data_IF_378083978296
#
_entry.id   IF_378083978296
#
_cell.length_a   1.000
_cell.length_b   1.000
_cell.length_c   1.000
_cell.angle_alpha   90.00
_cell.angle_beta   90.00
_cell.angle_gamma   90.00
#
_symmetry.space_group_name_H-M   'P 1'
#
loop_
_entity.id
_entity.type
_entity.pdbx_description
1 polymer ?
#
# COMPACT_ATOMS: atom_id res chain seq x y z
N UNK A 1 -11.02 -2.15 1.86
CA UNK A 1 -12.29 -1.76 1.96
C UNK A 1 -12.43 -1.17 0.64
N UNK A 2 -13.52 -0.44 0.38
CA UNK A 2 -13.74 0.00 -0.92
C UNK A 2 -13.85 -0.85 -2.13
N UNK A 3 -14.32 -2.08 -2.14
CA UNK A 3 -13.88 -2.94 -3.37
C UNK A 3 -12.61 -3.77 -4.16
N UNK A 4 -11.51 -3.12 -3.12
CA UNK A 4 -10.18 -3.46 -4.04
C UNK A 4 -10.00 -4.94 -4.40
N UNK A 5 -10.75 -5.75 -4.06
CA UNK A 5 -10.58 -7.66 -3.90
C UNK A 5 -11.96 -7.54 -4.50
N UNK A 6 -12.48 -8.41 -5.88
CA UNK A 6 -13.42 -8.75 -6.37
C UNK A 6 -14.65 -7.99 -5.92
N UNK A 7 -15.71 -7.95 -6.50
CA UNK A 7 -16.75 -6.48 -5.79
C UNK A 7 -17.04 -6.94 -4.62
N UNK A 8 -16.20 -6.57 -3.95
CA UNK A 8 -16.21 -6.59 -1.88
C UNK A 8 -16.51 -5.11 -1.48
N UNK A 9 -18.02 -4.87 -1.23
CA UNK A 9 -18.15 -3.91 -0.74
C UNK A 9 -19.38 -4.00 0.15
N UNK A 10 -19.78 -2.66 0.80
CA UNK A 10 -20.59 -2.44 2.53
C UNK A 10 -21.71 -1.40 2.10
N UNK A 11 -22.72 -1.08 2.22
CA UNK A 11 -23.30 -0.07 2.69
C UNK A 11 -22.80 0.99 3.14
N UNK A 12 -22.42 0.70 4.17
CA UNK A 12 -21.32 1.71 5.81
C UNK A 12 -19.73 0.95 5.93
N UNK A 13 -19.22 1.31 4.56
CA UNK A 13 -18.31 0.57 4.91
C UNK A 13 -16.97 1.98 5.67
N UNK A 14 -17.13 3.17 6.07
CA UNK A 14 -16.76 3.60 7.06
C UNK A 14 -17.62 3.41 8.68
N UNK A 15 -18.70 3.25 8.81
CA UNK A 15 -18.65 2.57 9.97
C UNK A 15 -18.34 0.97 10.59
N UNK A 16 -18.25 0.38 9.33
CA UNK A 16 -18.13 -1.02 9.50
C UNK A 16 -16.57 -1.35 10.05
N UNK A 17 -15.35 -0.17 9.26
CA UNK A 17 -14.35 -0.63 9.04
C UNK A 17 -13.85 0.26 10.52
N UNK A 18 -14.23 0.83 10.81
CA UNK A 18 -13.86 1.77 12.44
C UNK A 18 -14.35 0.93 13.11
N UNK A 19 -15.74 -0.07 13.39
CA UNK A 19 -15.79 -0.87 14.05
C UNK A 19 -15.27 -1.63 14.49
N UNK A 20 -14.79 -2.53 12.85
CA UNK A 20 -13.33 -3.37 13.41
C UNK A 20 -11.91 -3.14 13.24
N UNK A 21 -11.72 -2.16 12.84
CA UNK A 21 -10.39 -1.89 13.61
C UNK A 21 -10.41 -1.12 14.89
N UNK A 22 -11.41 -0.24 15.54
CA UNK A 22 -11.75 -0.17 16.89
C UNK A 22 -11.69 -1.68 17.82
N UNK A 23 -12.15 -2.95 17.25
CA UNK A 23 -11.76 -3.84 17.90
C UNK A 23 -10.93 -4.55 18.04
N UNK A 24 -10.05 -3.99 16.84
CA UNK A 24 -8.42 -4.81 17.08
C UNK A 24 -7.68 -4.33 17.80
N UNK A 25 -7.85 -3.21 18.91
CA UNK A 25 -7.06 -2.53 19.84
C UNK A 25 -7.09 -3.43 21.14
N UNK A 26 -8.36 -4.30 20.95
CA UNK A 26 -8.28 -4.70 22.07
C UNK A 26 -7.38 -6.83 22.24
N UNK A 27 -6.41 -6.29 21.27
CA UNK A 27 -5.75 -7.33 20.65
C UNK A 27 -4.50 -6.69 20.62
N UNK A 28 -3.48 -7.88 21.37
CA UNK A 28 -1.48 -7.09 21.44
C UNK A 28 -1.17 -7.29 19.76
N UNK A 29 -1.59 -6.68 18.73
CA UNK A 29 -1.14 -7.18 17.19
C UNK A 29 -0.26 -6.36 17.15
N UNK A 30 0.79 -6.67 16.39
CA UNK A 30 1.49 -6.28 15.88
C UNK A 30 1.52 -4.84 15.13
N UNK A 31 0.59 -5.02 13.74
CA UNK A 31 0.57 -4.25 13.11
C UNK A 31 -0.61 -4.35 12.92
N UNK A 32 -1.57 -3.13 12.09
CA UNK A 32 -2.80 -3.02 10.94
C UNK A 32 -2.22 -2.78 9.89
N UNK A 33 -3.00 -3.33 8.81
CA UNK A 33 -2.13 -3.31 7.37
C UNK A 33 -3.44 -3.40 6.26
N UNK A 34 -3.58 -1.33 6.04
CA UNK A 34 -4.60 -1.15 5.37
C UNK A 34 -4.57 -1.18 3.98
N UNK A 35 -5.01 -1.51 2.74
CA UNK A 35 -4.62 -1.39 1.43
C UNK A 35 -5.55 0.33 1.11
N UNK A 36 -5.06 0.96 0.05
CA UNK A 36 -5.83 2.39 -0.09
C UNK A 36 -6.50 1.90 -1.51
N UNK A 37 -7.65 2.42 -1.39
CA UNK A 37 -8.94 2.36 -2.87
C UNK A 37 -8.02 2.64 -4.06
N UNK A 38 -7.68 3.53 -3.75
CA UNK A 38 -7.12 4.29 -5.20
C UNK A 38 -6.13 3.32 -5.71
N UNK A 39 -5.67 1.93 -5.30
CA UNK A 39 -5.18 1.53 -6.30
C UNK A 39 -6.28 0.32 -6.42
N UNK A 40 -6.58 0.36 -7.76
CA UNK A 40 -8.06 -0.51 -8.18
C UNK A 40 -8.02 -1.51 -8.70
N UNK A 41 -6.86 -2.57 -8.23
CA UNK A 41 -6.69 -3.64 -8.59
C UNK A 41 -5.37 -4.49 -7.91
N UNK A 42 -5.74 -5.49 -7.40
CA UNK A 42 -4.75 -6.69 -6.66
C UNK A 42 -4.51 -7.34 -7.96
N UNK A 43 -4.39 -6.46 -8.91
CA UNK A 43 -4.39 -7.61 -10.03
C UNK A 43 -4.24 -7.57 -11.40
N UNK A 44 -5.10 -6.51 -11.65
CA UNK A 44 -5.51 -5.91 -12.88
C UNK A 44 -5.30 -4.76 -13.61
N UNK A 45 -4.69 -3.72 -13.13
CA UNK A 45 -3.70 -2.59 -13.27
C UNK A 45 -2.87 -2.07 -12.69
N UNK A 46 -2.53 -0.96 -13.11
CA UNK A 46 -1.28 0.29 -12.91
C UNK A 46 -2.35 1.45 -12.33
N UNK A 47 -3.48 1.22 -12.58
CA UNK A 47 -4.18 2.44 -12.21
C UNK A 47 -4.72 3.44 -10.95
N UNK A 48 -4.28 4.43 -10.70
CA UNK A 48 -4.25 4.89 -9.46
C UNK A 48 -5.61 5.66 -9.43
N UNK A 49 -6.65 5.81 -8.53
CA UNK A 49 -7.99 6.59 -8.81
C UNK A 49 -7.71 7.50 -7.90
N UNK A 50 -7.42 8.70 -8.00
CA UNK A 50 -6.85 9.87 -7.31
C UNK A 50 -8.41 10.43 -6.22
N UNK A 51 -9.53 10.21 -6.74
CA UNK A 51 -11.05 10.54 -6.59
C UNK A 51 -11.20 9.51 -4.88
N UNK A 52 -10.75 8.28 -4.93
CA UNK A 52 -10.83 7.83 -4.37
C UNK A 52 -10.45 8.12 -2.28
N UNK A 53 -11.28 8.02 -1.73
CA UNK A 53 -10.97 8.38 -0.42
C UNK A 53 -9.88 7.69 0.46
N UNK A 54 -8.97 8.27 1.16
CA UNK A 54 -7.84 8.12 2.06
C UNK A 54 -8.38 6.96 3.08
N UNK A 55 -7.56 5.41 3.11
CA UNK A 55 -8.13 5.10 4.04
C UNK A 55 -7.37 5.04 5.53
N UNK A 56 -5.95 5.75 5.22
CA UNK A 56 -5.14 5.98 6.59
C UNK A 56 -5.93 7.10 7.11
N UNK A 57 -6.32 8.19 6.42
CA UNK A 57 -7.12 8.87 7.36
C UNK A 57 -8.42 9.18 7.82
N UNK A 58 -9.22 8.40 6.95
CA UNK A 58 -9.93 7.82 7.83
C UNK A 58 -10.30 6.90 8.73
N UNK A 59 -9.33 6.32 9.05
CA UNK A 59 -9.41 5.05 9.91
C UNK A 59 -8.19 5.02 11.03
N UNK A 60 -7.00 5.67 10.52
CA UNK A 60 -5.62 5.26 11.76
C UNK A 60 -6.21 6.02 13.17
N UNK A 61 -7.09 7.03 13.39
CA UNK A 61 -7.58 7.50 14.51
C UNK A 61 -8.41 6.65 14.96
N UNK A 62 -8.87 5.57 14.54
CA UNK A 62 -8.98 4.16 15.61
C UNK A 62 -8.56 3.11 15.95
N UNK A 63 -7.34 3.45 15.29
CA UNK A 63 -6.26 2.48 15.84
C UNK A 63 -5.07 2.89 16.94
N UNK A 64 -4.86 2.48 17.73
CA UNK A 64 -4.05 2.82 18.84
C UNK A 64 -2.72 2.22 18.58
N UNK A 65 -2.52 0.88 17.61
CA UNK A 65 -1.25 0.27 17.34
C UNK A 65 -0.10 0.84 16.30
N UNK A 66 0.01 0.25 15.81
CA UNK A 66 1.14 0.56 14.33
C UNK A 66 0.50 -0.23 13.22
N UNK A 67 0.40 1.00 12.37
CA UNK A 67 -0.62 1.38 11.17
C UNK A 67 0.15 0.85 9.83
N UNK A 68 0.10 0.09 8.93
CA UNK A 68 0.76 0.54 7.41
C UNK A 68 -0.54 0.49 7.07
N UNK A 69 0.06 0.92 5.42
CA UNK A 69 -0.83 1.83 4.29
C UNK A 69 0.30 1.31 3.42
N UNK A 70 -0.75 1.00 2.16
CA UNK A 70 -0.27 0.27 1.39
C UNK A 70 -1.25 0.83 -0.09
N UNK A 71 -0.76 0.68 -1.20
CA UNK A 71 -1.78 1.04 -2.62
C UNK A 71 -1.36 2.61 -3.26
N UNK A 72 -0.81 2.32 -4.39
CA UNK A 72 -0.50 3.44 -5.30
C UNK A 72 0.19 4.91 -4.55
N UNK A 73 1.55 4.22 -3.72
CA UNK A 73 2.11 5.10 -3.07
C UNK A 73 3.48 5.16 -4.02
N UNK A 74 3.82 6.83 -4.10
CA UNK A 74 5.28 7.12 -4.80
C UNK A 74 6.15 7.22 -3.52
N UNK A 75 7.69 7.51 -3.80
CA UNK A 75 7.95 8.30 -2.51
C UNK A 75 7.63 9.57 -2.30
N UNK A 76 7.23 10.35 -2.87
CA UNK A 76 6.64 11.93 -1.79
C UNK A 76 5.37 11.50 -1.43
N UNK A 77 4.39 10.80 -1.83
CA UNK A 77 3.11 10.35 -0.73
C UNK A 77 3.46 9.36 -0.20
N UNK A 78 4.44 8.64 0.04
CA UNK A 78 5.14 7.97 0.98
C UNK A 78 5.24 8.60 2.07
N UNK A 79 6.51 9.42 1.46
CA UNK A 79 7.12 10.69 2.94
C UNK A 79 5.71 11.33 3.45
N UNK A 80 4.97 11.78 2.89
CA UNK A 80 3.95 12.75 3.28
C UNK A 80 2.90 11.99 4.42
N UNK A 81 2.54 10.92 3.92
CA UNK A 81 1.81 9.98 4.78
C UNK A 81 2.37 9.38 6.36
N UNK A 82 3.87 9.75 6.27
CA UNK A 82 4.33 9.06 7.69
C UNK A 82 4.53 10.44 8.07
N UNK A 83 4.99 11.73 7.60
CA UNK A 83 4.81 12.87 7.98
C UNK A 83 3.94 13.31 9.02
N UNK A 84 2.91 13.50 7.72
CA UNK A 84 1.15 13.43 7.93
C UNK A 84 0.85 13.04 9.69
N UNK A 85 1.72 11.45 10.01
CA UNK A 85 1.31 10.33 11.21
C UNK A 85 0.08 9.88 10.89
N UNK A 86 -0.27 9.82 9.82
CA UNK A 86 -1.13 8.52 8.96
C UNK A 86 -1.07 7.20 8.80
N UNK A 87 0.76 7.10 8.67
CA UNK A 87 0.98 5.56 8.82
C UNK A 87 2.33 5.72 9.40
N UNK A 88 2.76 4.37 10.40
CA UNK A 88 3.65 4.32 10.67
C UNK A 88 4.93 3.78 9.81
N UNK A 89 4.13 3.45 8.64
CA UNK A 89 5.07 2.93 7.26
C UNK A 89 4.28 2.40 6.27
N UNK A 90 4.63 2.57 4.80
CA UNK A 90 4.16 1.89 3.78
C UNK A 90 4.74 0.98 3.03
N UNK A 91 3.80 0.19 2.28
CA UNK A 91 4.06 -1.34 1.87
C UNK A 91 4.24 -1.07 0.47
N UNK A 92 5.32 -1.03 -0.37
CA UNK A 92 5.46 -0.87 -1.74
C UNK A 92 5.62 -2.47 -2.34
N UNK A 93 4.69 -2.84 -3.63
CA UNK A 93 4.76 -3.98 -4.14
C UNK A 93 5.39 -3.83 -5.88
N UNK A 94 4.67 -3.55 -6.15
CA UNK A 94 5.31 -3.02 -7.65
C UNK A 94 6.84 -2.42 -8.02
N UNK A 95 6.70 -1.67 -7.69
CA UNK A 95 8.21 -0.47 -7.41
C UNK A 95 9.14 -1.61 -6.45
N UNK A 96 8.36 -2.35 -5.94
CA UNK A 96 9.96 -2.66 -4.80
C UNK A 96 9.93 -4.13 -5.61
N UNK A 97 9.15 -4.69 -5.97
CA UNK A 97 9.81 -5.98 -7.57
C UNK A 97 10.70 -5.78 -7.95
N UNK A 98 10.84 -4.33 -8.89
CA UNK A 98 12.16 -4.01 -9.92
C UNK A 98 13.47 -3.34 -9.22
N UNK A 99 13.43 -3.23 -8.02
CA UNK A 99 13.96 -2.60 -7.20
C UNK A 99 14.21 -2.65 -5.80
N UNK A 100 15.09 -4.00 -5.50
CA UNK A 100 15.24 -4.62 -4.46
C UNK A 100 16.19 -4.44 -3.60
N UNK A 101 16.21 -3.08 -3.99
CA UNK A 101 17.15 -1.66 -3.03
C UNK A 101 16.30 -0.37 -2.92
N UNK A 102 15.11 -1.03 -3.40
CA UNK A 102 13.98 0.79 -3.20
C UNK A 102 14.95 1.65 -2.23
N UNK A 103 14.29 1.43 -1.00
CA UNK A 103 14.77 2.25 0.13
C UNK A 103 15.83 3.07 -0.24
N UNK A 104 17.04 2.51 -0.40
CA UNK A 104 18.20 3.13 -0.97
C UNK A 104 18.40 4.17 -2.13
N UNK A 105 17.61 3.68 -3.10
CA UNK A 105 16.84 4.73 -4.01
C UNK A 105 16.56 5.65 -3.79
N UNK A 106 15.38 5.35 -2.73
CA UNK A 106 14.84 6.20 -2.31
C UNK A 106 15.70 7.55 -1.33
N UNK A 107 16.83 7.09 -0.65
CA UNK A 107 17.41 7.93 0.43
C UNK A 107 18.46 8.71 -0.86
N UNK A 108 18.61 7.99 -1.70
CA UNK A 108 19.51 8.92 -2.49
C UNK A 108 18.95 9.37 -3.48
N UNK A 109 17.38 9.09 -3.73
CA UNK A 109 17.03 10.13 -4.89
C UNK A 109 17.60 9.70 -6.12
N UNK A 110 17.91 8.27 -6.10
CA UNK A 110 18.33 7.92 -7.49
C UNK A 110 16.95 7.50 -8.46
N UNK A 111 17.09 6.94 -9.54
CA UNK A 111 16.11 6.66 -10.51
C UNK A 111 15.30 5.11 -10.06
N UNK A 112 14.68 4.92 -10.16
CA UNK A 112 14.12 3.63 -10.36
C UNK A 112 14.13 3.26 -11.46
N UNK A 113 14.29 1.87 -11.46
CA UNK A 113 14.16 0.84 -12.75
C UNK A 113 12.59 0.48 -12.85
N UNK A 114 11.84 0.50 -14.47
CA UNK A 114 10.98 -0.09 -14.51
C UNK A 114 10.59 -1.28 -14.41
N UNK A 115 9.40 -1.76 -14.03
CA UNK A 115 8.55 -2.69 -13.86
C UNK A 115 8.32 -3.47 -15.19
N UNK A 116 8.02 -4.90 -15.14
CA UNK A 116 7.32 -5.24 -16.32
C UNK A 116 6.27 -6.43 -14.99
N UNK A 117 4.84 -5.97 -15.56
CA UNK A 117 3.75 -6.45 -14.94
C UNK A 117 3.67 -8.13 -15.86
N UNK A 118 4.14 -8.20 -16.74
CA UNK A 118 3.55 -9.64 -17.05
C UNK A 118 4.65 -10.54 -16.78
N UNK A 119 5.32 -9.97 -16.13
CA UNK A 119 6.36 -11.28 -15.45
C UNK A 119 6.32 -11.39 -13.68
N UNK A 120 5.20 -10.29 -13.03
CA UNK A 120 5.10 -10.41 -12.10
C UNK A 120 4.34 -11.81 -11.78
N UNK A 121 5.06 -12.62 -10.78
CA UNK A 121 4.30 -14.21 -10.39
C UNK A 121 4.36 -15.20 -11.06
N UNK A 122 4.31 -15.04 -12.51
CA UNK A 122 3.81 -16.18 -13.69
C UNK A 122 4.89 -16.67 -14.41
N UNK A 123 5.83 -16.84 -14.24
CA UNK A 123 7.42 -16.75 -14.77
C UNK A 123 8.81 -17.35 -14.18
N UNK A 124 9.69 -17.19 -14.46
CA UNK A 124 10.64 -17.51 -14.14
C UNK A 124 11.97 -16.27 -13.42
N UNK A 125 12.46 -16.37 -12.86
CA UNK A 125 13.63 -14.80 -12.71
C UNK A 125 13.76 -13.84 -13.68
N UNK A 126 13.38 -13.62 -15.22
CA UNK A 126 13.42 -12.67 -15.79
C UNK A 126 12.32 -11.49 -15.29
N UNK A 127 12.74 -10.46 -14.67
CA UNK A 127 11.57 -9.08 -14.56
C UNK A 127 10.98 -9.65 -13.22
N UNK A 128 11.89 -10.27 -12.28
CA UNK A 128 11.36 -10.55 -11.19
C UNK A 128 12.14 -10.49 -10.25
N UNK A 129 12.98 -11.74 -10.56
CA UNK A 129 14.40 -11.93 -9.58
C UNK A 129 15.79 -10.98 -10.18
N UNK A 130 15.90 -10.68 -11.27
CA UNK A 130 17.06 -10.06 -11.86
C UNK A 130 17.32 -9.12 -12.21
N UNK A 131 16.54 -8.15 -11.42
CA UNK A 131 16.68 -6.48 -11.20
C UNK A 131 18.14 -6.19 -10.97
N UNK A 132 18.58 -5.21 -11.36
CA UNK A 132 19.89 -4.55 -10.76
C UNK A 132 19.59 -3.44 -9.28
N UNK A 133 20.39 -3.41 -8.73
CA UNK A 133 20.78 -2.87 -7.58
C UNK A 133 21.72 -1.51 -8.26
N UNK A 134 21.93 -0.14 -7.68
CA UNK A 134 22.53 0.73 -7.16
C UNK A 134 24.06 0.09 -7.67
#
# INVERSE_FOLDING_TARGET
PYGTFNDMGDSDPVALFTAAIAKLNTYNLSYVHMIEPRSTSAGGGDQVNEDAPITSEMFRAAYKGKFITAGGYDQAMGEKVLEDGLADAVAYGRIYIANPDLAERFQKGAALNPYNRATFYGGGEAGYTDYPTL
#
